data_IF_402556567045
#
_entry.id   IF_402556567045
#
_cell.length_a   1.000
_cell.length_b   1.000
_cell.length_c   1.000
_cell.angle_alpha   90.00
_cell.angle_beta   90.00
_cell.angle_gamma   90.00
#
_symmetry.space_group_name_H-M   'P 1'
#
loop_
_entity.id
_entity.type
_entity.pdbx_description
1 polymer ?
#
# COMPACT_ATOMS: atom_id res chain seq x y z
N UNK A 1 41.15 -12.22 -4.20
CA UNK A 1 39.42 -12.60 -3.94
C UNK A 1 39.50 -12.05 -2.67
N UNK A 2 38.30 -11.39 -2.26
CA UNK A 2 38.18 -11.12 -1.07
C UNK A 2 37.36 -9.69 -1.20
N UNK A 3 36.59 -9.18 -1.95
CA UNK A 3 36.31 -7.57 -2.40
C UNK A 3 34.65 -7.27 -2.33
N UNK A 4 34.10 -8.20 -1.64
CA UNK A 4 32.92 -8.11 -1.90
C UNK A 4 31.79 -8.45 -0.11
N UNK A 5 32.59 -8.76 0.61
CA UNK A 5 32.30 -9.51 1.49
C UNK A 5 31.60 -7.95 2.75
N UNK A 6 32.55 -6.93 3.11
CA UNK A 6 32.42 -5.95 3.59
C UNK A 6 31.35 -5.32 3.62
N UNK A 7 30.15 -5.06 2.36
CA UNK A 7 29.04 -4.51 2.28
C UNK A 7 28.25 -5.61 2.49
N UNK A 8 28.66 -6.75 2.65
CA UNK A 8 27.47 -7.72 2.91
C UNK A 8 27.68 -8.13 4.29
N UNK A 9 28.83 -7.86 5.28
CA UNK A 9 28.88 -8.27 6.59
C UNK A 9 28.17 -7.74 7.78
N UNK A 10 28.34 -6.03 6.90
CA UNK A 10 27.93 -4.79 8.43
C UNK A 10 28.93 -4.51 8.90
N UNK A 11 30.31 -4.22 8.18
CA UNK A 11 31.50 -2.88 8.41
C UNK A 11 31.12 -1.91 8.51
N UNK A 12 31.56 -1.50 9.70
CA UNK A 12 31.58 0.18 9.86
C UNK A 12 31.58 1.05 9.12
N UNK A 13 30.53 1.68 8.26
CA UNK A 13 31.33 2.71 7.06
C UNK A 13 31.98 3.97 8.28
N UNK A 14 32.79 4.59 7.19
CA UNK A 14 33.98 5.65 7.10
C UNK A 14 32.95 7.00 7.14
N UNK A 15 32.16 7.22 6.07
CA UNK A 15 30.91 8.06 6.40
C UNK A 15 29.65 7.88 6.05
N UNK A 16 28.60 8.65 6.99
CA UNK A 16 27.56 8.20 6.27
C UNK A 16 26.68 9.82 6.33
N UNK A 17 26.15 9.71 5.00
CA UNK A 17 25.68 10.96 4.60
C UNK A 17 24.20 10.79 3.82
N UNK A 18 23.51 11.22 4.96
CA UNK A 18 21.54 11.31 5.43
C UNK A 18 21.06 12.52 4.48
N UNK A 19 20.42 12.55 3.47
CA UNK A 19 19.79 13.15 2.98
C UNK A 19 18.13 12.76 2.32
N UNK A 20 17.89 13.80 3.16
CA UNK A 20 16.09 13.67 3.01
C UNK A 20 15.73 14.41 1.62
N UNK A 21 15.18 13.87 0.61
CA UNK A 21 14.42 14.68 -0.65
C UNK A 21 13.21 14.10 -0.31
N UNK A 22 12.16 15.08 0.22
CA UNK A 22 11.28 14.95 0.37
C UNK A 22 10.36 14.12 1.39
N UNK A 23 9.99 12.97 0.97
CA UNK A 23 9.69 11.97 2.01
C UNK A 23 10.30 10.62 2.06
N UNK A 24 11.08 11.30 1.06
CA UNK A 24 12.25 9.88 0.79
C UNK A 24 13.63 9.97 1.49
N UNK A 25 13.82 9.82 2.84
CA UNK A 25 15.50 9.16 3.59
C UNK A 25 16.41 8.40 2.65
N UNK A 26 17.63 9.21 1.98
CA UNK A 26 18.65 8.53 1.52
C UNK A 26 19.55 8.47 2.13
N UNK A 27 19.92 7.37 2.47
CA UNK A 27 21.37 6.92 3.81
C UNK A 27 22.03 6.14 2.52
N UNK A 28 23.25 7.55 2.61
CA UNK A 28 24.78 6.61 1.48
C UNK A 28 25.80 6.40 2.53
N UNK A 29 26.38 5.60 2.76
CA UNK A 29 27.34 4.63 3.87
C UNK A 29 28.19 4.69 2.55
N UNK A 30 29.55 5.26 2.97
CA UNK A 30 30.42 5.31 2.09
C UNK A 30 31.67 4.76 3.28
N UNK A 31 32.17 3.26 2.42
CA UNK A 31 33.38 2.29 3.33
C UNK A 31 34.86 3.17 2.90
N UNK A 32 35.93 2.28 3.91
CA UNK A 32 37.47 2.59 3.37
C UNK A 32 37.31 2.57 2.02
N UNK A 33 37.06 1.10 1.55
CA UNK A 33 37.61 1.08 0.18
C UNK A 33 37.30 1.32 -0.68
N UNK A 34 36.51 2.58 -0.42
CA UNK A 34 35.49 3.20 -1.66
C UNK A 34 34.12 3.02 -1.76
N UNK A 35 34.08 1.76 -1.57
CA UNK A 35 32.46 1.06 -1.99
C UNK A 35 31.52 1.90 -1.22
N UNK A 36 30.38 1.82 -2.07
CA UNK A 36 29.41 2.52 -1.79
C UNK A 36 27.43 2.05 -1.27
N UNK A 37 27.18 2.03 0.31
CA UNK A 37 26.26 1.12 0.29
C UNK A 37 24.63 2.50 0.04
N UNK A 38 23.74 2.04 -0.15
CA UNK A 38 22.31 3.36 -0.97
C UNK A 38 21.56 2.28 -0.12
N UNK A 39 20.75 3.17 0.98
CA UNK A 39 19.45 2.45 1.65
C UNK A 39 18.61 3.44 1.04
N UNK A 40 17.99 3.40 0.41
CA UNK A 40 16.56 4.09 0.47
C UNK A 40 15.46 3.79 1.37
N UNK A 41 15.16 4.36 2.31
CA UNK A 41 14.19 4.52 3.11
C UNK A 41 13.33 5.10 2.63
N UNK A 42 12.24 4.43 1.96
CA UNK A 42 11.08 5.58 1.75
C UNK A 42 9.97 5.80 2.85
N UNK A 43 10.25 6.77 3.28
CA UNK A 43 8.98 8.04 4.38
C UNK A 43 7.58 7.06 3.77
N UNK A 44 6.82 6.53 4.45
CA UNK A 44 5.40 6.05 4.33
C UNK A 44 4.73 7.81 3.82
N UNK A 45 4.32 7.40 2.72
CA UNK A 45 3.43 9.00 2.13
C UNK A 45 2.14 9.10 2.80
N UNK A 46 2.49 9.92 3.42
CA UNK A 46 1.27 10.82 4.13
C UNK A 46 0.12 10.77 3.33
N UNK A 47 -1.44 10.18 3.64
CA UNK A 47 -2.59 9.73 2.36
C UNK A 47 -2.56 11.58 1.70
N UNK A 48 -2.62 11.83 0.35
CA UNK A 48 -2.92 13.09 0.08
C UNK A 48 -4.04 13.35 0.27
N UNK A 49 -4.13 15.05 1.41
CA UNK A 49 -5.14 15.81 1.50
C UNK A 49 -5.74 15.75 0.56
N UNK A 50 -7.45 15.29 0.35
CA UNK A 50 -8.67 15.45 -0.64
C UNK A 50 -8.86 14.82 -1.47
N UNK A 51 -8.80 13.38 -1.44
CA UNK A 51 -9.34 12.33 -2.08
C UNK A 51 -9.32 10.99 -1.13
N UNK A 52 -9.73 11.29 0.11
CA UNK A 52 -10.64 10.13 0.94
C UNK A 52 -11.73 10.03 0.80
N UNK A 53 -12.22 9.60 -0.35
CA UNK A 53 -14.04 9.49 -0.40
C UNK A 53 -14.34 7.66 -0.01
N UNK A 54 -14.86 8.48 1.29
CA UNK A 54 -16.12 7.40 1.66
C UNK A 54 -16.81 6.65 0.88
N UNK A 55 -16.85 7.11 -0.76
CA UNK A 55 -17.78 6.73 -1.68
C UNK A 55 -17.70 5.59 -2.00
N UNK A 56 -16.23 4.46 -2.02
CA UNK A 56 -15.77 3.03 -2.37
C UNK A 56 -15.97 2.12 -1.13
N UNK A 57 -16.80 2.74 0.36
CA UNK A 57 -17.06 1.59 0.97
C UNK A 57 -18.44 1.60 1.55
N UNK A 58 -18.94 0.58 0.98
CA UNK A 58 -20.50 0.57 1.27
C UNK A 58 -21.31 -0.71 1.69
N UNK A 59 -22.22 -0.96 1.48
CA UNK A 59 -22.90 -2.02 1.94
C UNK A 59 -22.82 -2.86 2.95
N UNK A 60 -22.14 -2.51 4.18
CA UNK A 60 -21.98 -3.01 5.11
C UNK A 60 -23.03 -3.59 5.98
N UNK A 61 -23.19 -4.56 6.60
CA UNK A 61 -24.32 -4.51 7.96
C UNK A 61 -23.09 -4.36 9.19
N UNK A 62 -24.27 -3.01 9.91
CA UNK A 62 -23.66 -2.62 10.87
C UNK A 62 -23.91 -3.17 12.36
N UNK A 63 -23.17 -3.91 13.20
CA UNK A 63 -23.15 -4.43 14.73
C UNK A 63 -22.21 -3.34 15.17
N UNK A 64 -22.69 -1.98 16.08
CA UNK A 64 -21.97 -1.36 17.09
C UNK A 64 -20.85 -0.90 16.52
N UNK A 65 -19.53 -1.19 16.38
CA UNK A 65 -18.06 -0.87 16.04
C UNK A 65 -17.62 -1.83 14.68
N UNK A 66 -18.36 -2.99 14.96
CA UNK A 66 -18.19 -4.00 13.79
C UNK A 66 -19.21 -3.51 12.42
N UNK A 67 -18.38 -4.07 11.13
CA UNK A 67 -18.70 -3.80 9.51
C UNK A 67 -18.55 -4.96 9.34
N UNK A 68 -19.32 -5.50 8.63
CA UNK A 68 -19.45 -6.51 8.01
C UNK A 68 -19.68 -6.75 6.43
N UNK A 69 -19.24 -7.76 5.70
CA UNK A 69 -19.39 -7.91 4.41
C UNK A 69 -19.51 -6.29 3.97
N UNK A 70 -18.33 -5.12 3.81
CA UNK A 70 -18.47 -4.16 3.34
C UNK A 70 -18.06 -4.09 1.73
N UNK A 71 -18.83 -3.87 0.86
CA UNK A 71 -17.97 -3.72 -0.44
C UNK A 71 -17.06 -2.12 -0.53
N UNK A 72 -15.95 -2.80 -1.31
CA UNK A 72 -15.02 -1.70 -0.98
C UNK A 72 -14.83 -2.02 -2.86
N UNK A 73 -14.88 -0.58 -3.25
CA UNK A 73 -14.97 -0.31 -5.13
C UNK A 73 -14.54 0.83 -5.55
N UNK A 74 -14.04 0.97 -6.54
CA UNK A 74 -12.94 2.27 -7.23
C UNK A 74 -13.26 1.81 -8.63
N UNK A 75 -12.73 3.03 -9.53
CA UNK A 75 -12.64 2.84 -10.77
C UNK A 75 -11.57 3.88 -10.95
N UNK A 76 -10.29 3.31 -11.90
CA UNK A 76 -8.89 4.09 -11.98
C UNK A 76 -8.39 3.76 -13.49
N UNK A 77 -8.75 4.58 -14.04
CA UNK A 77 -7.82 4.61 -15.40
C UNK A 77 -8.67 3.47 -16.53
N UNK A 78 -9.99 3.34 -16.38
CA UNK A 78 -11.13 2.77 -16.56
C UNK A 78 -11.02 0.80 -16.50
N UNK A 79 -10.03 0.51 -15.37
CA UNK A 79 -9.68 -0.65 -14.51
C UNK A 79 -10.72 -0.08 -13.23
N UNK A 80 -12.42 -1.10 -12.90
CA UNK A 80 -12.56 -1.36 -11.81
C UNK A 80 -11.87 -2.53 -10.92
N UNK A 81 -11.59 -1.92 -9.82
CA UNK A 81 -11.66 -2.65 -8.08
C UNK A 81 -12.30 -2.48 -7.99
N UNK A 82 -12.89 -4.28 -7.16
CA UNK A 82 -13.34 -4.20 -5.68
C UNK A 82 -13.29 -5.37 -5.04
N UNK A 83 -13.61 -5.30 -3.87
CA UNK A 83 -13.79 -6.53 -2.87
C UNK A 83 -14.85 -6.14 -1.59
N UNK A 84 -14.94 -7.60 -1.05
CA UNK A 84 -15.77 -7.46 0.42
C UNK A 84 -14.51 -7.32 1.65
N UNK A 85 -14.96 -6.62 2.20
CA UNK A 85 -14.26 -6.70 3.76
C UNK A 85 -14.89 -6.56 4.93
N UNK A 86 -14.52 -7.30 5.99
CA UNK A 86 -15.24 -6.70 7.42
C UNK A 86 -14.65 -6.55 7.95
N UNK A 87 -14.41 -5.59 9.02
CA UNK A 87 -13.49 -4.78 10.13
C UNK A 87 -14.46 -4.11 11.24
N UNK A 88 -13.82 -3.70 11.99
CA UNK A 88 -13.97 -3.08 13.22
C UNK A 88 -13.55 -1.48 13.45
N UNK A 89 -14.01 -0.49 13.66
CA UNK A 89 -13.46 0.54 14.08
C UNK A 89 -13.95 0.86 15.49
N UNK A 90 -13.29 1.74 15.97
CA UNK A 90 -13.68 2.75 17.48
C UNK A 90 -12.64 3.19 17.99
N UNK A 91 -13.02 4.20 19.55
CA UNK A 91 -11.76 4.74 20.19
C UNK A 91 -10.25 3.28 20.08
N UNK A 92 -9.01 4.23 19.43
CA UNK A 92 -7.96 3.26 19.70
C UNK A 92 -8.12 1.86 18.94
N UNK A 93 -9.29 1.55 18.16
CA UNK A 93 -9.27 0.42 17.78
C UNK A 93 -9.74 0.30 16.47
N UNK A 94 -8.95 -0.03 15.19
CA UNK A 94 -8.90 -0.47 13.69
C UNK A 94 -8.29 -1.28 13.49
N UNK A 95 -9.15 -2.74 12.55
CA UNK A 95 -8.77 -3.76 12.43
C UNK A 95 -9.76 -4.57 11.33
N UNK A 96 -9.26 -5.26 10.12
CA UNK A 96 -9.54 -5.64 9.18
C UNK A 96 -9.38 -7.11 9.87
N UNK A 97 -10.36 -7.80 9.82
CA UNK A 97 -11.05 -9.33 10.15
C UNK A 97 -10.97 -9.95 9.10
N UNK A 98 -11.42 -9.81 7.98
CA UNK A 98 -11.50 -10.98 7.25
C UNK A 98 -11.74 -9.99 5.66
N UNK A 99 -11.71 -10.63 4.69
CA UNK A 99 -11.36 -9.87 3.04
C UNK A 99 -12.03 -11.17 2.03
N UNK A 100 -13.05 -10.38 0.97
CA UNK A 100 -12.99 -12.03 0.21
C UNK A 100 -13.50 -11.38 -1.27
N UNK A 101 -13.86 -12.31 -2.17
CA UNK A 101 -14.54 -11.80 -3.47
C UNK A 101 -13.75 -10.62 -4.32
N UNK A 102 -12.72 -10.37 -4.45
CA UNK A 102 -11.67 -9.99 -5.17
C UNK A 102 -12.43 -9.77 -6.33
N UNK A 103 -13.00 -8.68 -7.25
CA UNK A 103 -13.51 -7.91 -8.97
C UNK A 103 -12.26 -6.91 -9.34
N UNK A 104 -11.85 -7.95 -10.44
CA UNK A 104 -11.38 -6.34 -11.39
C UNK A 104 -12.28 -6.88 -13.03
N UNK A 105 -12.56 -5.59 -13.57
CA UNK A 105 -13.04 -5.21 -14.78
C UNK A 105 -12.35 -4.33 -15.35
N UNK A 106 -12.12 -4.36 -16.81
CA UNK A 106 -11.36 -3.84 -17.35
C UNK A 106 -12.22 -3.06 -19.08
N UNK A 107 -12.35 -2.09 -19.00
CA UNK A 107 -12.88 -1.38 -20.46
C UNK A 107 -12.34 -1.98 -21.51
N UNK A 108 -13.03 -2.17 -22.32
CA UNK A 108 -12.45 -2.81 -23.82
C UNK A 108 -11.25 -1.59 -24.13
N UNK A 109 -10.20 -2.29 -24.56
CA UNK A 109 -9.15 -1.54 -25.09
C UNK A 109 -7.90 -2.27 -23.74
N UNK A 110 -8.39 -2.36 -23.07
CA UNK A 110 -7.41 -2.49 -21.73
C UNK A 110 -7.30 -4.21 -20.95
N UNK A 111 -6.63 -4.46 -21.10
CA UNK A 111 -6.57 -6.04 -20.35
C UNK A 111 -5.83 -5.75 -19.21
N UNK A 112 -6.30 -6.87 -18.16
CA UNK A 112 -5.67 -6.90 -16.51
C UNK A 112 -5.53 -8.26 -16.29
N UNK A 113 -4.69 -8.38 -15.22
CA UNK A 113 -4.55 -9.57 -14.81
C UNK A 113 -5.18 -9.75 -13.55
N UNK A 114 -4.92 -11.23 -12.93
CA UNK A 114 -5.83 -11.41 -11.64
C UNK A 114 -5.77 -10.33 -10.48
N UNK A 115 -6.59 -10.09 -9.68
CA UNK A 115 -5.60 -9.37 -8.75
C UNK A 115 -5.49 -9.96 -7.47
N UNK A 116 -4.62 -9.30 -7.14
CA UNK A 116 -3.35 -9.70 -6.08
C UNK A 116 -3.92 -8.61 -4.77
N UNK A 117 -3.79 -9.78 -3.44
CA UNK A 117 -4.11 -8.80 -1.84
C UNK A 117 -2.92 -8.63 -1.65
N UNK A 118 -2.81 -7.41 -0.66
CA UNK A 118 -1.66 -7.09 -0.26
C UNK A 118 -2.10 -7.10 1.53
N UNK A 119 -2.00 -7.23 2.41
CA UNK A 119 -2.19 -6.96 3.69
C UNK A 119 -1.05 -6.43 4.18
N UNK A 120 -0.79 -5.23 4.58
CA UNK A 120 0.06 -4.19 4.82
C UNK A 120 0.28 -4.07 6.78
N UNK A 121 -0.84 -4.00 6.97
CA UNK A 121 -1.59 -3.96 8.43
C UNK A 121 -2.65 -4.17 8.56
N UNK A 122 -2.96 -5.45 9.55
CA UNK A 122 -4.08 -5.73 9.86
C UNK A 122 -4.95 -4.69 10.84
N UNK A 123 -4.12 -4.25 11.79
CA UNK A 123 -4.57 -3.39 13.04
C UNK A 123 -3.67 -2.22 13.08
N UNK A 124 -4.62 -1.12 13.69
CA UNK A 124 -4.19 -0.35 13.74
C UNK A 124 -3.24 -0.15 14.60
N UNK A 125 -2.43 0.96 15.25
CA UNK A 125 -1.01 0.65 16.24
C UNK A 125 -0.53 2.35 16.01
N UNK A 126 -1.10 2.92 17.54
CA UNK A 126 -1.30 4.91 17.50
C UNK A 126 -1.92 5.52 16.42
N UNK A 127 -0.76 6.38 15.64
CA UNK A 127 -1.37 6.83 14.92
C UNK A 127 -1.73 5.85 12.99
N UNK A 128 -0.93 4.61 13.17
CA UNK A 128 -1.23 4.43 11.84
C UNK A 128 -2.22 3.59 12.03
N UNK A 129 -2.74 3.71 10.49
CA UNK A 129 -3.82 2.88 10.11
C UNK A 129 -3.77 1.63 9.77
N UNK A 130 -5.26 0.69 10.31
CA UNK A 130 -4.81 -0.85 9.31
C UNK A 130 -5.35 -0.37 8.22
N UNK A 131 -4.48 -1.44 6.94
CA UNK A 131 -4.65 -1.31 5.61
C UNK A 131 -4.13 -2.45 4.57
N UNK A 132 -5.23 -2.61 3.93
CA UNK A 132 -5.48 -3.83 3.18
C UNK A 132 -5.69 -3.48 1.96
N UNK A 133 -4.46 -3.28 0.92
CA UNK A 133 -4.21 -2.99 -0.72
C UNK A 133 -4.92 -4.57 -1.55
N UNK A 134 -5.66 -4.50 -2.82
CA UNK A 134 -6.00 -5.23 -3.77
C UNK A 134 -5.71 -4.23 -5.05
N UNK A 135 -4.28 -5.08 -6.05
CA UNK A 135 -4.13 -4.12 -6.69
C UNK A 135 -3.87 -5.18 -8.14
N UNK A 136 -4.17 -4.82 -9.11
CA UNK A 136 -3.82 -5.57 -10.07
C UNK A 136 -3.23 -5.03 -10.95
N UNK A 137 -2.54 -5.57 -12.56
CA UNK A 137 -1.61 -4.83 -13.49
C UNK A 137 -2.82 -5.21 -14.32
N UNK A 138 -2.42 -3.67 -15.42
CA UNK A 138 -3.31 -3.40 -16.78
C UNK A 138 -2.06 -3.21 -17.84
N UNK A 139 -2.66 -3.48 -19.48
CA UNK A 139 -1.75 -2.74 -20.26
C UNK A 139 -2.85 -2.34 -21.24
N UNK A 140 -2.87 -1.52 -21.96
CA UNK A 140 -3.16 -1.35 -22.95
C UNK A 140 -2.75 -1.83 -24.39
N UNK A 141 -3.69 -2.13 -25.08
CA UNK A 141 -4.12 -3.40 -26.27
C UNK A 141 -3.08 -2.22 -27.26
N UNK A 142 -1.84 -2.84 -27.91
CA UNK A 142 -1.25 -2.11 -29.03
C UNK A 142 0.11 -1.17 -28.19
N UNK A 143 -0.34 -0.85 -27.30
CA UNK A 143 0.63 0.51 -26.79
C UNK A 143 2.08 0.03 -26.20
N UNK A 144 2.03 -1.49 -25.70
CA UNK A 144 3.44 -1.88 -24.51
C UNK A 144 3.14 -1.39 -23.36
N UNK A 145 3.64 -1.95 -22.37
CA UNK A 145 4.05 -1.71 -20.99
C UNK A 145 2.65 -1.65 -20.11
N UNK A 146 3.28 -2.22 -18.75
CA UNK A 146 2.29 -2.74 -18.00
C UNK A 146 2.25 -1.73 -16.59
N UNK A 147 1.43 -1.26 -16.47
CA UNK A 147 1.01 -0.50 -15.30
C UNK A 147 0.48 -1.74 -14.04
N UNK A 148 0.61 -0.82 -12.84
CA UNK A 148 -0.02 -1.12 -11.75
C UNK A 148 -1.08 -0.15 -10.96
N UNK A 149 -2.42 -0.94 -10.54
CA UNK A 149 -3.15 -0.01 -10.19
C UNK A 149 -3.78 -0.39 -8.89
N UNK A 150 -4.09 0.10 -7.56
CA UNK A 150 -4.51 -0.55 -6.22
C UNK A 150 -6.15 0.33 -5.62
N UNK A 151 -6.27 -0.55 -4.90
CA UNK A 151 -7.53 -0.11 -4.55
C UNK A 151 -7.40 -0.62 -2.95
N UNK A 152 -7.44 0.43 -2.11
CA UNK A 152 -6.90 0.04 -0.07
C UNK A 152 -7.93 0.48 0.34
N UNK A 153 -8.30 -0.68 1.68
CA UNK A 153 -9.50 -0.23 2.40
C UNK A 153 -8.43 0.09 3.64
N UNK A 154 -8.67 1.62 3.93
CA UNK A 154 -8.09 1.89 4.98
C UNK A 154 -8.78 1.79 6.46
N UNK A 155 -8.62 1.63 7.70
CA UNK A 155 -9.55 1.20 9.06
C UNK A 155 -8.98 2.00 10.53
N UNK A 156 -9.30 2.85 10.57
CA UNK A 156 -8.90 3.72 11.92
C UNK A 156 -10.17 4.63 12.37
N UNK A 157 -9.66 4.72 14.29
CA UNK A 157 -10.30 5.41 14.70
C UNK A 157 -11.57 5.58 14.31
N UNK A 158 -13.15 5.26 14.63
CA UNK A 158 -14.20 5.75 14.45
C UNK A 158 -14.29 5.44 12.35
N UNK A 159 -13.26 5.43 11.91
CA UNK A 159 -13.61 5.41 10.12
C UNK A 159 -12.45 4.46 9.18
N UNK A 160 -13.55 4.56 8.17
CA UNK A 160 -13.28 3.28 7.23
C UNK A 160 -12.74 4.07 6.23
N UNK A 161 -12.05 3.99 4.99
CA UNK A 161 -12.19 5.14 4.04
C UNK A 161 -11.17 4.45 2.68
N UNK A 162 -11.53 5.01 1.46
CA UNK A 162 -10.39 4.33 0.54
C UNK A 162 -9.86 5.28 -0.34
N UNK A 163 -8.77 5.01 -1.00
CA UNK A 163 -8.07 5.99 -2.30
C UNK A 163 -8.71 5.76 -3.31
#
# INVERSE_FOLDING_TARGET
>A
MDSILDAMTGGTPVKTDISTMGTTEKQVQRFADGSINIVKIEGAVAPPKGQVSTQGVGGCTASGFRRDNCSIDGWFTGVRLGFNATFVYGTGTGRILAYSNPVVTCINGITCSDPVFSMVRKQQSGSLRADLGMYTLYSFIGVGGTNTTYLHLYVKDHSAYTN
#
